data_IF_725567541085
#
_entry.id   IF_725567541085
#
_cell.length_a   1.000
_cell.length_b   1.000
_cell.length_c   1.000
_cell.angle_alpha   90.00
_cell.angle_beta   90.00
_cell.angle_gamma   90.00
#
_symmetry.space_group_name_H-M   'P 1'
#
loop_
_entity.id
_entity.type
_entity.pdbx_description
1 polymer ?
#
# COMPACT_ATOMS: atom_id res chain seq x y z
N UNK A 1 -16.47 14.48 -4.48
CA UNK A 1 -16.11 15.69 -5.48
C UNK A 1 -14.91 15.90 -4.99
N UNK A 2 -13.80 15.96 -6.36
CA UNK A 2 -13.22 16.64 -6.57
C UNK A 2 -12.74 18.26 -6.60
N UNK A 3 -12.60 18.94 -5.90
CA UNK A 3 -11.96 20.61 -5.45
C UNK A 3 -11.21 20.28 -6.77
N UNK A 4 -11.16 21.61 -7.48
CA UNK A 4 -10.73 21.64 -8.80
C UNK A 4 -9.53 22.89 -8.05
N UNK A 5 -8.83 22.85 -7.75
CA UNK A 5 -7.81 24.34 -7.30
C UNK A 5 -7.66 24.71 -8.62
N UNK A 6 -7.40 26.32 -8.89
CA UNK A 6 -6.55 26.86 -9.67
C UNK A 6 -4.94 26.93 -9.77
N UNK A 7 -4.63 26.92 -10.63
CA UNK A 7 -2.98 27.53 -10.14
C UNK A 7 -2.47 27.75 -9.36
N UNK A 8 -2.76 29.04 -8.74
CA UNK A 8 -2.68 30.00 -7.94
C UNK A 8 -3.37 29.09 -6.19
N UNK A 9 -4.26 28.26 -6.24
CA UNK A 9 -3.97 27.43 -5.03
C UNK A 9 -3.79 26.18 -5.01
N UNK A 10 -3.36 25.63 -5.98
CA UNK A 10 -2.08 24.60 -5.86
C UNK A 10 -0.54 25.59 -5.19
N UNK A 11 -0.16 26.68 -5.80
CA UNK A 11 0.62 27.94 -4.96
C UNK A 11 0.27 27.66 -3.57
N UNK A 12 -0.70 28.30 -3.18
CA UNK A 12 -1.06 29.07 -1.63
C UNK A 12 -1.18 27.16 -0.57
N UNK A 13 -1.20 26.09 -1.41
CA UNK A 13 -1.31 25.04 -0.59
C UNK A 13 0.48 24.35 -0.61
N UNK A 14 1.22 24.35 -1.60
CA UNK A 14 2.47 24.48 -1.34
C UNK A 14 3.04 25.26 -0.41
N UNK A 15 2.90 26.07 -0.45
CA UNK A 15 3.19 27.45 0.67
C UNK A 15 2.81 26.89 2.22
N UNK A 16 1.49 26.49 2.37
CA UNK A 16 0.96 25.87 3.33
C UNK A 16 2.04 24.80 3.94
N UNK A 17 2.02 23.80 2.42
CA UNK A 17 2.56 22.43 3.42
C UNK A 17 4.14 23.11 3.87
N UNK A 18 4.60 23.91 2.98
CA UNK A 18 6.26 24.14 3.71
C UNK A 18 6.27 24.79 4.80
N UNK A 19 4.94 25.37 5.14
CA UNK A 19 4.76 26.58 6.57
C UNK A 19 4.86 25.25 7.54
N UNK A 20 4.05 23.84 7.24
CA UNK A 20 3.35 23.20 8.48
C UNK A 20 4.96 21.85 8.44
N UNK A 21 5.27 21.33 7.65
CA UNK A 21 6.42 20.23 7.80
C UNK A 21 7.78 21.76 8.55
N UNK A 22 8.03 22.74 8.09
CA UNK A 22 9.00 23.57 9.30
C UNK A 22 8.51 24.08 10.64
N UNK A 23 6.96 23.95 10.48
CA UNK A 23 6.47 24.34 11.77
C UNK A 23 6.71 26.06 12.06
N UNK A 24 7.03 26.55 11.32
CA UNK A 24 7.31 28.39 11.29
C UNK A 24 6.81 28.84 9.92
N UNK A 25 5.80 29.40 10.28
CA UNK A 25 4.81 30.12 9.05
C UNK A 25 4.91 31.55 8.85
N UNK A 26 6.00 32.05 9.53
CA UNK A 26 6.17 33.61 9.80
C UNK A 26 7.65 33.40 9.02
N UNK A 27 8.58 32.92 9.03
CA UNK A 27 9.91 31.93 8.16
C UNK A 27 9.73 31.60 6.92
N UNK A 28 8.62 31.25 6.77
CA UNK A 28 7.94 30.61 5.56
C UNK A 28 7.19 31.61 4.87
N UNK A 29 6.46 32.95 5.07
CA UNK A 29 5.83 33.62 4.65
C UNK A 29 7.24 34.74 4.14
N UNK A 30 7.97 35.30 4.57
CA UNK A 30 8.70 36.15 4.44
C UNK A 30 10.45 35.68 3.16
N UNK A 31 9.94 33.91 3.03
CA UNK A 31 10.67 33.37 2.05
C UNK A 31 10.06 33.86 0.67
N UNK A 32 8.70 33.50 1.07
CA UNK A 32 7.94 33.64 -0.04
C UNK A 32 7.51 35.52 -0.56
N UNK A 33 7.36 36.36 0.07
CA UNK A 33 7.48 37.58 -0.07
C UNK A 33 5.99 37.89 0.49
N UNK A 34 5.43 36.61 1.12
CA UNK A 34 4.06 37.02 1.61
C UNK A 34 3.90 37.58 3.41
N UNK A 35 2.63 38.70 3.96
CA UNK A 35 2.59 38.79 4.76
C UNK A 35 2.53 37.81 5.57
N UNK A 36 2.74 37.29 7.00
CA UNK A 36 2.59 36.21 7.73
C UNK A 36 1.07 36.07 8.41
N UNK A 37 0.12 37.33 8.00
CA UNK A 37 -1.27 37.43 8.17
C UNK A 37 -1.87 36.41 7.05
N UNK A 38 -1.47 36.24 5.95
CA UNK A 38 -2.34 35.94 5.00
C UNK A 38 -1.84 34.34 5.05
N UNK A 39 -0.29 33.99 5.10
CA UNK A 39 0.09 32.77 5.12
C UNK A 39 -0.87 31.95 6.54
N UNK A 40 -1.20 32.63 7.98
CA UNK A 40 -2.20 32.14 8.77
C UNK A 40 -3.34 31.98 8.33
N UNK A 41 -4.15 32.73 7.54
CA UNK A 41 -5.42 32.51 6.99
C UNK A 41 -5.24 31.47 6.19
N UNK A 42 -4.55 31.49 4.98
CA UNK A 42 -4.15 30.08 3.96
C UNK A 42 -4.24 28.59 5.59
N UNK A 43 -2.90 28.85 6.06
CA UNK A 43 -2.98 27.81 6.96
C UNK A 43 -4.51 27.22 7.46
N UNK A 44 -4.84 28.13 7.90
CA UNK A 44 -6.50 27.81 8.77
C UNK A 44 -7.22 26.93 7.67
N UNK A 45 -7.19 27.75 6.27
CA UNK A 45 -8.26 27.17 5.53
C UNK A 45 -7.83 25.79 4.29
N UNK A 46 -6.05 25.13 4.88
CA UNK A 46 -6.18 24.51 3.97
C UNK A 46 -5.56 22.98 4.78
N UNK A 47 -5.63 23.75 6.39
CA UNK A 47 -4.68 22.60 7.12
C UNK A 47 -5.37 21.41 7.06
N UNK A 48 -6.71 20.92 6.74
CA UNK A 48 -7.15 19.95 6.69
C UNK A 48 -6.81 19.21 5.50
N UNK A 49 -6.77 19.48 4.53
CA UNK A 49 -6.56 19.16 3.45
C UNK A 49 -4.82 18.86 3.34
N UNK A 50 -4.06 19.72 3.51
CA UNK A 50 -2.77 19.83 3.32
C UNK A 50 -2.50 18.37 4.25
N UNK A 51 -2.84 18.18 5.46
CA UNK A 51 -2.74 17.66 6.54
C UNK A 51 -2.66 15.69 6.05
N UNK A 52 -4.47 16.03 5.24
CA UNK A 52 -4.95 14.68 4.71
C UNK A 52 -3.65 14.23 3.50
N UNK A 53 -3.20 14.88 2.74
CA UNK A 53 -1.94 14.81 1.56
C UNK A 53 -0.63 14.27 2.37
N UNK A 54 -0.12 15.09 3.16
CA UNK A 54 1.04 14.88 3.95
C UNK A 54 0.73 13.76 4.64
N UNK A 55 -0.30 13.34 5.13
CA UNK A 55 -0.38 12.02 5.89
C UNK A 55 0.11 10.69 5.12
N UNK A 56 -0.86 10.79 3.34
CA UNK A 56 -0.85 9.88 2.43
C UNK A 56 0.56 9.90 1.89
N UNK A 57 1.00 10.78 1.91
CA UNK A 57 2.55 10.61 1.37
C UNK A 57 3.61 10.47 2.04
N UNK A 58 3.40 10.44 3.38
CA UNK A 58 4.52 9.88 4.74
C UNK A 58 4.01 8.50 4.90
N UNK A 59 2.70 7.89 4.56
CA UNK A 59 2.19 6.20 4.31
C UNK A 59 3.32 5.71 2.90
N UNK A 60 2.99 6.34 2.27
CA UNK A 60 3.06 6.14 0.62
C UNK A 60 4.92 5.79 1.22
N UNK A 61 5.48 7.10 1.69
CA UNK A 61 7.09 6.60 1.86
C UNK A 61 7.18 5.58 2.99
N UNK A 62 6.59 5.32 4.06
CA UNK A 62 6.52 4.29 4.53
C UNK A 62 6.33 2.84 3.94
N UNK A 63 5.64 2.79 2.99
CA UNK A 63 5.27 1.84 2.06
C UNK A 63 6.73 1.68 1.11
N UNK A 64 7.53 2.64 1.07
CA UNK A 64 8.33 2.20 -0.15
C UNK A 64 9.75 2.05 0.51
N UNK A 65 9.84 2.63 2.20
CA UNK A 65 10.84 2.47 3.34
C UNK A 65 10.70 0.89 3.66
N UNK A 66 10.00 0.36 3.55
CA UNK A 66 10.21 -1.42 3.97
C UNK A 66 10.19 -2.08 2.98
N UNK A 67 11.89 -2.16 2.45
CA UNK A 67 12.29 -3.47 2.11
C UNK A 67 11.55 -5.15 2.98
N UNK A 68 11.76 -4.17 4.09
CA UNK A 68 11.52 -6.05 4.59
C UNK A 68 10.36 -7.05 4.35
N UNK A 69 9.58 -6.54 3.31
CA UNK A 69 8.52 -7.49 2.64
C UNK A 69 9.22 -8.64 1.58
N UNK A 70 9.79 -8.44 0.81
CA UNK A 70 10.28 -8.79 -0.75
C UNK A 70 11.42 -9.88 -0.39
N UNK A 71 11.90 -10.02 1.11
CA UNK A 71 12.63 -11.83 1.40
C UNK A 71 11.40 -12.63 2.00
N UNK A 72 10.28 -12.16 2.47
CA UNK A 72 9.46 -13.13 3.75
C UNK A 72 8.49 -13.13 3.03
N UNK A 73 8.14 -12.35 1.88
CA UNK A 73 6.98 -13.29 0.88
C UNK A 73 8.02 -14.34 0.40
N UNK A 74 8.93 -14.18 -0.38
CA UNK A 74 9.77 -15.31 -0.83
C UNK A 74 9.96 -16.66 -0.22
N UNK A 75 10.43 -16.40 1.19
CA UNK A 75 10.43 -17.97 1.91
C UNK A 75 9.05 -18.63 2.14
N UNK A 76 7.73 -17.61 2.49
CA UNK A 76 6.58 -18.12 2.27
C UNK A 76 6.17 -18.60 1.15
N UNK A 77 6.33 -17.96 -0.05
CA UNK A 77 6.29 -18.38 -0.97
C UNK A 77 6.75 -20.24 -1.40
N UNK A 78 8.52 -20.00 -0.84
CA UNK A 78 8.98 -21.50 -1.28
C UNK A 78 8.22 -22.68 -0.36
N UNK A 79 8.40 -21.84 1.04
CA UNK A 79 7.07 -23.02 2.26
C UNK A 79 6.22 -23.58 1.54
N UNK A 80 5.34 -22.96 1.28
CA UNK A 80 4.12 -23.17 0.52
C UNK A 80 3.82 -24.01 -0.60
N UNK A 81 5.09 -23.68 -1.64
CA UNK A 81 5.31 -24.21 -2.97
C UNK A 81 5.68 -26.12 -2.31
N UNK A 82 6.32 -26.26 -1.38
CA UNK A 82 6.88 -27.25 -0.58
C UNK A 82 5.48 -28.43 -0.38
N UNK A 83 4.77 -27.49 0.70
CA UNK A 83 3.86 -28.23 1.50
C UNK A 83 2.78 -28.59 0.60
N UNK A 84 2.16 -28.08 -0.85
CA UNK A 84 1.41 -28.28 -2.08
C UNK A 84 2.06 -29.51 -2.66
N UNK A 85 3.64 -29.84 -2.87
CA UNK A 85 4.43 -30.58 -3.53
C UNK A 85 4.42 -32.04 -2.65
N UNK A 86 4.55 -31.83 -1.14
CA UNK A 86 4.27 -32.94 -0.32
C UNK A 86 3.11 -33.73 -0.26
N UNK A 87 1.73 -32.57 -0.32
CA UNK A 87 0.02 -32.72 -0.07
C UNK A 87 -0.27 -33.59 -1.85
N UNK A 88 0.41 -33.21 -2.61
CA UNK A 88 0.05 -33.91 -4.52
C UNK A 88 1.14 -35.06 -4.06
N UNK A 89 2.18 -35.37 -3.83
CA UNK A 89 2.47 -36.71 -3.90
C UNK A 89 1.76 -37.56 -2.97
N UNK A 90 1.24 -37.05 -1.85
CA UNK A 90 0.21 -38.34 -0.78
C UNK A 90 -0.85 -38.83 -1.69
N UNK A 91 -1.00 -37.92 -1.90
CA UNK A 91 -2.63 -37.50 -3.22
C UNK A 91 -2.57 -38.72 -4.27
N UNK A 92 -1.07 -38.96 -4.81
CA UNK A 92 -0.74 -39.37 -5.97
C UNK A 92 -1.10 -41.22 -5.73
N UNK A 93 -0.04 -40.95 -4.24
CA UNK A 93 0.29 -42.59 -3.67
C UNK A 93 -1.13 -43.40 -3.12
N UNK A 94 -2.12 -42.33 -2.40
CA UNK A 94 -3.31 -42.75 -2.22
C UNK A 94 -4.27 -43.16 -3.62
N UNK A 95 -4.11 -42.67 -4.26
CA UNK A 95 -4.50 -42.40 -5.69
C UNK A 95 -4.33 -44.22 -6.26
N UNK A 96 -2.86 -44.40 -6.14
CA UNK A 96 -2.62 -45.63 -6.44
C UNK A 96 -2.81 -46.37 -5.95
N UNK A 97 -2.92 -46.32 -4.43
CA UNK A 97 -3.04 -47.83 -3.55
C UNK A 97 -4.98 -47.61 -3.64
N UNK A 98 -5.46 -47.04 -4.05
CA UNK A 98 -6.99 -47.18 -4.13
C UNK A 98 -7.36 -47.94 -5.54
N UNK A 99 -6.47 -47.40 -6.63
CA UNK A 99 -6.78 -48.24 -7.70
C UNK A 99 -6.06 -49.70 -7.82
N UNK A 100 -5.42 -49.97 -6.71
CA UNK A 100 -4.89 -51.33 -6.84
C UNK A 100 -5.94 -51.94 -6.33
N UNK A 101 -6.29 -51.47 -5.22
CA UNK A 101 -7.18 -51.79 -4.33
C UNK A 101 -8.60 -52.46 -4.02
N UNK A 102 -8.90 -51.42 -5.18
CA UNK A 102 -11.00 -51.25 -5.91
C UNK A 102 -10.19 -51.19 -7.46
N UNK A 103 -9.59 -52.12 -8.13
CA UNK A 103 -10.30 -51.90 -9.77
C UNK A 103 -10.94 -51.68 -10.08
N UNK A 104 -12.40 -51.60 -9.95
CA UNK A 104 -13.79 -51.28 -10.27
C UNK A 104 -14.22 -49.87 -9.60
N UNK A 105 -13.55 -49.30 -9.34
CA UNK A 105 -13.82 -48.13 -8.37
C UNK A 105 -13.56 -46.54 -9.82
N UNK A 106 -14.54 -46.50 -10.48
CA UNK A 106 -14.07 -45.30 -11.66
C UNK A 106 -14.54 -43.83 -10.68
N UNK A 107 -13.91 -43.76 -9.92
CA UNK A 107 -14.05 -42.71 -9.36
C UNK A 107 -13.35 -41.51 -9.99
N UNK A 108 -14.11 -40.33 -10.30
CA UNK A 108 -13.94 -39.32 -11.27
C UNK A 108 -13.74 -38.20 -10.38
N UNK A 109 -12.22 -37.73 -10.09
CA UNK A 109 -11.84 -36.64 -9.18
C UNK A 109 -12.51 -35.19 -9.81
N UNK A 110 -13.08 -34.69 -8.51
CA UNK A 110 -13.77 -33.32 -9.20
C UNK A 110 -11.99 -32.65 -10.00
N UNK A 111 -12.05 -31.99 -10.91
CA UNK A 111 -10.63 -31.50 -11.54
C UNK A 111 -10.54 -30.22 -10.75
N UNK A 112 -9.20 -29.64 -10.21
CA UNK A 112 -9.18 -28.85 -9.37
C UNK A 112 -9.20 -27.73 -10.08
N UNK A 113 -10.15 -26.80 -9.59
CA UNK A 113 -11.11 -25.98 -9.87
C UNK A 113 -9.90 -24.78 -10.84
N UNK A 114 -10.45 -24.63 -12.11
CA UNK A 114 -9.72 -23.12 -12.60
C UNK A 114 -10.71 -21.74 -12.28
#
# INVERSE_FOLDING_TARGET
>A
MRVQHSKFDELRIQVVEEALERGNVALTARKHGLSPYSLYKWVKQYRDEVEMTMSRKKNMDRLEVQPQTTGDWKEKYEQATKLIGEKELEIAILRDLVKKTHPHIQWKWPGNGS
#
